data_IF_634965259535
#
_entry.id   IF_634965259535
#
_cell.length_a   1.000
_cell.length_b   1.000
_cell.length_c   1.000
_cell.angle_alpha   90.00
_cell.angle_beta   90.00
_cell.angle_gamma   90.00
#
_symmetry.space_group_name_H-M   'P 1'
#
loop_
_entity.id
_entity.type
_entity.pdbx_description
1 polymer ?
#
# COMPACT_ATOMS: atom_id res chain seq x y z
N UNK A 1 -78.19 1.11 -24.81
CA UNK A 1 -77.42 1.09 -24.00
C UNK A 1 -76.26 0.68 -24.70
N UNK A 2 -75.02 1.40 -25.50
CA UNK A 2 -73.79 1.20 -25.99
C UNK A 2 -72.84 2.12 -24.75
N UNK A 3 -71.87 1.30 -24.10
CA UNK A 3 -70.59 1.43 -23.35
C UNK A 3 -69.65 1.45 -24.25
N UNK A 4 -68.71 3.04 -24.60
CA UNK A 4 -67.37 3.32 -25.36
C UNK A 4 -66.68 3.47 -23.98
N UNK A 5 -65.71 2.24 -23.61
CA UNK A 5 -64.23 2.71 -22.78
C UNK A 5 -63.20 3.28 -24.08
N UNK A 6 -63.20 4.39 -23.93
CA UNK A 6 -61.98 4.92 -24.29
C UNK A 6 -60.66 4.54 -23.52
N UNK A 7 -59.49 3.76 -24.07
CA UNK A 7 -58.07 3.32 -23.39
C UNK A 7 -57.60 4.22 -23.99
N UNK A 8 -56.90 4.66 -22.35
CA UNK A 8 -55.49 5.53 -22.11
C UNK A 8 -54.37 4.61 -22.43
N UNK A 9 -53.49 4.99 -23.56
CA UNK A 9 -52.45 4.32 -23.57
C UNK A 9 -51.24 5.02 -22.97
N UNK A 10 -50.38 4.89 -22.17
CA UNK A 10 -49.26 5.40 -21.20
C UNK A 10 -48.35 5.67 -22.00
N UNK A 11 -47.93 6.74 -22.30
CA UNK A 11 -46.08 7.11 -23.18
C UNK A 11 -45.17 6.38 -22.39
N UNK A 12 -44.47 6.35 -23.21
CA UNK A 12 -42.79 5.24 -22.48
C UNK A 12 -41.97 6.56 -21.95
N UNK A 13 -41.41 6.35 -20.54
CA UNK A 13 -40.41 7.21 -20.22
C UNK A 13 -39.29 6.53 -20.34
N UNK A 14 -38.21 7.46 -21.65
CA UNK A 14 -37.27 6.76 -21.52
C UNK A 14 -36.14 7.11 -20.33
N UNK A 15 -35.64 6.09 -19.64
CA UNK A 15 -34.88 6.23 -18.70
C UNK A 15 -33.42 6.55 -18.82
N UNK A 16 -32.73 7.59 -19.82
CA UNK A 16 -31.08 7.48 -19.80
C UNK A 16 -30.49 7.49 -19.07
N UNK A 17 -29.60 6.48 -18.44
CA UNK A 17 -28.57 5.96 -17.45
C UNK A 17 -27.35 6.82 -17.62
N UNK A 18 -27.17 8.00 -16.75
CA UNK A 18 -25.98 8.68 -16.78
C UNK A 18 -24.79 7.77 -16.67
N UNK A 19 -24.09 6.58 -17.40
CA UNK A 19 -22.90 6.15 -17.43
C UNK A 19 -22.08 6.92 -16.95
N UNK A 20 -21.57 7.28 -15.66
CA UNK A 20 -20.48 7.83 -14.71
C UNK A 20 -19.21 7.18 -15.40
N UNK A 21 -18.35 8.58 -16.19
CA UNK A 21 -16.80 7.92 -16.32
C UNK A 21 -16.14 7.34 -15.39
N UNK A 22 -15.87 5.83 -15.50
CA UNK A 22 -14.95 4.96 -14.39
C UNK A 22 -14.15 6.05 -14.46
N UNK A 23 -13.52 6.31 -13.18
CA UNK A 23 -12.14 6.84 -12.70
C UNK A 23 -11.09 6.33 -13.53
N UNK A 24 -10.40 6.69 -14.45
CA UNK A 24 -9.29 5.92 -14.58
C UNK A 24 -8.32 5.57 -13.61
N UNK A 25 -8.08 3.69 -13.67
CA UNK A 25 -7.20 3.48 -12.55
C UNK A 25 -6.38 3.81 -12.58
N UNK A 26 -5.89 4.55 -11.01
CA UNK A 26 -4.35 5.24 -11.03
C UNK A 26 -3.55 4.93 -11.88
N UNK A 27 -3.14 5.69 -12.79
CA UNK A 27 -1.36 5.13 -13.28
C UNK A 27 -0.36 4.96 -13.04
N UNK A 28 -0.19 3.57 -13.24
CA UNK A 28 1.28 3.23 -11.77
C UNK A 28 2.43 3.95 -13.26
N UNK A 29 3.45 4.16 -12.34
CA UNK A 29 4.45 4.81 -12.41
C UNK A 29 5.31 4.23 -14.17
N UNK A 30 5.74 4.96 -14.97
CA UNK A 30 6.02 4.02 -16.30
C UNK A 30 7.12 5.31 -16.69
N UNK A 31 8.56 5.11 -17.33
CA UNK A 31 9.04 5.66 -18.53
C UNK A 31 8.32 6.56 -19.39
N UNK A 32 8.65 8.05 -20.01
CA UNK A 32 7.91 9.16 -19.94
C UNK A 32 8.50 9.12 -21.57
N UNK A 33 7.18 8.97 -22.29
CA UNK A 33 7.22 8.30 -23.67
C UNK A 33 8.07 9.78 -24.94
N UNK A 34 7.96 11.22 -24.29
CA UNK A 34 9.50 11.79 -24.73
C UNK A 34 10.02 12.32 -24.21
N UNK A 35 10.67 11.45 -23.23
CA UNK A 35 11.98 11.81 -22.41
C UNK A 35 12.24 11.06 -21.18
N UNK A 36 12.93 9.56 -21.90
CA UNK A 36 13.51 7.93 -21.17
C UNK A 36 14.11 8.75 -20.03
N UNK A 37 14.39 10.06 -19.24
CA UNK A 37 14.90 10.56 -18.29
C UNK A 37 14.12 10.71 -17.29
N UNK A 38 13.16 10.58 -17.14
CA UNK A 38 12.12 11.10 -16.42
C UNK A 38 10.69 10.15 -16.23
N UNK A 39 10.06 10.18 -15.17
CA UNK A 39 9.10 9.16 -15.37
C UNK A 39 7.67 9.96 -15.73
N UNK A 40 6.50 9.17 -16.17
CA UNK A 40 5.27 9.48 -15.42
C UNK A 40 4.43 8.88 -14.52
N UNK A 41 3.98 9.77 -13.60
CA UNK A 41 3.25 9.07 -12.45
C UNK A 41 1.41 9.90 -12.95
N UNK A 42 0.39 8.61 -12.63
CA UNK A 42 -0.43 9.51 -12.66
C UNK A 42 -0.88 10.34 -13.91
N UNK A 43 -0.37 10.48 -15.58
CA UNK A 43 -0.47 11.12 -16.21
C UNK A 43 0.94 12.43 -16.54
N UNK A 44 1.35 12.48 -15.24
CA UNK A 44 2.31 13.54 -14.79
C UNK A 44 3.84 13.44 -14.70
N UNK A 45 4.38 14.13 -15.48
CA UNK A 45 5.94 13.74 -15.43
C UNK A 45 6.44 14.02 -13.87
N UNK A 46 7.09 12.97 -13.37
CA UNK A 46 7.51 12.67 -12.31
C UNK A 46 9.24 12.84 -12.00
N UNK A 47 9.40 13.38 -11.00
CA UNK A 47 10.73 13.10 -10.83
C UNK A 47 10.93 12.22 -8.61
N UNK A 48 11.44 11.39 -8.77
CA UNK A 48 11.11 11.00 -7.67
C UNK A 48 11.63 11.15 -6.82
N UNK A 49 11.89 11.79 -5.32
CA UNK A 49 12.57 12.71 -4.12
C UNK A 49 11.95 11.87 -2.87
N UNK A 50 12.50 10.96 -2.63
CA UNK A 50 12.58 10.26 -1.04
C UNK A 50 13.27 10.67 0.09
N UNK A 51 12.42 10.47 1.22
CA UNK A 51 13.74 10.39 2.97
C UNK A 51 13.25 8.56 2.96
N UNK A 52 14.30 8.05 2.52
CA UNK A 52 14.44 6.72 2.49
C UNK A 52 14.53 5.97 3.84
N UNK A 53 14.70 6.18 5.13
CA UNK A 53 15.65 5.55 6.31
C UNK A 53 14.65 4.71 6.80
N UNK A 54 13.07 4.63 6.81
CA UNK A 54 12.41 4.02 7.77
C UNK A 54 11.91 2.74 7.05
N UNK A 55 12.94 1.84 6.35
CA UNK A 55 13.17 0.43 5.76
C UNK A 55 11.88 -0.33 6.52
N UNK A 56 11.97 -0.88 7.65
CA UNK A 56 11.06 -1.81 8.84
C UNK A 56 9.52 -1.46 8.35
N UNK A 57 9.12 -0.64 7.85
CA UNK A 57 7.55 0.21 7.91
C UNK A 57 6.54 -0.72 8.32
N UNK A 58 6.52 -1.39 7.39
CA UNK A 58 6.04 -2.48 7.16
C UNK A 58 6.29 -3.82 7.89
N UNK A 59 7.51 -4.36 8.57
CA UNK A 59 7.78 -5.73 8.91
C UNK A 59 7.71 -5.19 10.71
N UNK A 60 8.31 -4.13 10.75
CA UNK A 60 7.99 -3.78 12.15
C UNK A 60 6.49 -3.23 12.75
N UNK A 61 5.37 -4.15 13.30
CA UNK A 61 4.67 -3.59 13.86
C UNK A 61 4.47 -2.93 14.76
N UNK A 62 5.40 -2.12 15.39
CA UNK A 62 5.12 -1.41 16.48
C UNK A 62 5.84 0.53 15.97
N UNK A 63 6.18 0.34 14.65
CA UNK A 63 6.45 1.83 13.85
C UNK A 63 5.20 1.86 13.45
N UNK A 64 4.68 3.25 13.85
CA UNK A 64 3.58 4.08 13.29
C UNK A 64 3.42 4.96 11.83
N UNK A 65 3.46 3.83 11.01
CA UNK A 65 3.73 3.97 9.69
C UNK A 65 2.87 5.10 9.05
N UNK A 66 1.48 5.45 9.34
CA UNK A 66 0.45 6.34 9.36
C UNK A 66 1.24 7.49 9.36
N UNK A 67 1.47 7.87 10.83
CA UNK A 67 2.19 9.41 11.23
C UNK A 67 3.28 9.52 10.04
N UNK A 68 4.17 8.72 9.51
CA UNK A 68 5.26 8.98 8.89
C UNK A 68 5.31 9.22 7.40
N UNK A 69 4.38 8.29 6.69
CA UNK A 69 3.53 8.84 5.63
C UNK A 69 3.01 10.37 5.32
N UNK A 70 2.28 10.64 6.52
CA UNK A 70 1.74 12.03 6.83
C UNK A 70 2.98 12.90 6.99
N UNK A 71 3.44 12.90 7.50
CA UNK A 71 5.22 13.42 6.98
C UNK A 71 5.65 13.81 6.33
N UNK A 72 6.10 12.61 5.61
CA UNK A 72 6.58 12.48 4.10
C UNK A 72 5.74 13.40 3.58
N UNK A 73 4.49 13.30 3.55
CA UNK A 73 3.93 13.83 1.69
C UNK A 73 3.56 15.43 2.60
N UNK A 74 3.48 16.04 3.90
CA UNK A 74 3.62 17.40 4.40
C UNK A 74 4.87 17.99 3.98
N UNK A 75 6.09 17.27 3.71
CA UNK A 75 7.30 17.74 3.55
C UNK A 75 7.33 17.88 1.61
N UNK A 76 6.33 17.57 0.82
CA UNK A 76 6.31 17.50 -0.48
C UNK A 76 7.33 15.87 -0.96
N UNK A 77 7.18 15.26 -0.15
CA UNK A 77 8.20 14.14 -0.90
C UNK A 77 7.23 13.05 -1.31
N UNK A 78 7.42 12.18 -2.28
CA UNK A 78 6.86 11.36 -3.01
C UNK A 78 7.47 9.87 -3.47
N UNK A 79 8.26 9.12 -2.58
CA UNK A 79 8.75 8.34 -2.71
C UNK A 79 9.36 7.85 -1.07
N UNK A 80 8.91 6.85 -0.77
CA UNK A 80 9.37 6.07 0.32
C UNK A 80 10.04 4.71 -0.19
N UNK A 81 11.05 3.63 0.57
CA UNK A 81 12.04 2.39 0.41
C UNK A 81 11.22 1.67 1.55
N UNK A 82 11.01 0.50 1.46
CA UNK A 82 10.69 -0.72 2.58
C UNK A 82 11.52 -1.61 1.98
N UNK A 83 11.78 -2.34 2.49
CA UNK A 83 12.40 -3.91 2.88
C UNK A 83 11.23 -4.59 3.32
N UNK A 84 10.89 -5.88 2.29
CA UNK A 84 10.04 -6.71 2.78
C UNK A 84 10.92 -8.28 2.65
N UNK A 85 9.70 -9.15 2.93
CA UNK A 85 10.35 -10.60 3.38
C UNK A 85 11.11 -11.26 4.72
N UNK A 86 12.03 -11.61 4.53
CA UNK A 86 12.90 -11.98 5.85
C UNK A 86 14.01 -11.47 6.39
N UNK A 87 14.10 -10.19 6.04
CA UNK A 87 15.19 -9.29 6.24
C UNK A 87 15.28 -8.28 7.70
N UNK A 88 15.55 -8.54 8.21
CA UNK A 88 15.69 -7.65 9.75
C UNK A 88 17.13 -7.57 10.19
N UNK A 89 16.80 -6.75 10.93
CA UNK A 89 18.55 -6.37 11.63
C UNK A 89 18.10 -6.25 13.07
N UNK A 90 19.19 -6.36 14.13
CA UNK A 90 19.18 -6.74 15.43
C UNK A 90 19.42 -5.09 16.28
N UNK A 91 18.57 -5.30 17.25
CA UNK A 91 18.89 -3.52 18.31
C UNK A 91 20.69 -3.45 18.12
N UNK A 92 20.73 -2.30 17.79
CA UNK A 92 22.06 -2.11 18.33
C UNK A 92 22.79 -2.00 16.63
N UNK A 93 22.14 -2.81 15.90
CA UNK A 93 22.99 -2.56 14.33
C UNK A 93 22.81 -1.06 14.09
N UNK A 94 24.39 -1.06 13.66
CA UNK A 94 24.74 0.36 13.70
C UNK A 94 24.67 1.33 13.67
N UNK A 95 23.86 1.52 14.99
CA UNK A 95 24.20 2.26 15.94
C UNK A 95 23.46 3.10 15.73
N UNK A 96 22.46 2.66 14.70
CA UNK A 96 20.76 3.37 14.62
C UNK A 96 20.11 3.32 15.81
N UNK A 97 19.47 4.57 16.06
CA UNK A 97 18.82 4.76 17.14
C UNK A 97 17.22 4.76 16.60
N UNK A 98 16.32 4.07 17.60
CA UNK A 98 15.25 3.61 17.08
C UNK A 98 14.76 2.91 15.54
N UNK A 99 15.84 2.25 15.37
CA UNK A 99 16.03 1.60 13.65
C UNK A 99 14.59 0.74 13.45
N UNK A 100 13.64 1.38 12.85
CA UNK A 100 12.90 0.44 12.20
C UNK A 100 12.86 -1.11 11.78
N UNK A 101 13.64 -1.43 11.03
CA UNK A 101 14.18 -2.58 10.08
C UNK A 101 14.82 -3.83 11.76
N UNK A 102 15.23 -2.99 12.63
CA UNK A 102 15.54 -4.13 13.82
C UNK A 102 14.02 -3.77 15.12
N UNK A 103 13.13 -4.65 14.79
CA UNK A 103 11.89 -4.83 15.57
C UNK A 103 11.87 -5.62 16.59
N UNK A 104 11.56 -5.01 17.97
CA UNK A 104 11.94 -5.80 19.16
C UNK A 104 11.96 -7.60 19.07
N UNK A 105 12.12 -8.27 19.87
CA UNK A 105 12.39 -9.49 20.06
C UNK A 105 11.23 -10.55 19.90
N UNK A 106 10.90 -11.56 18.65
CA UNK A 106 9.78 -11.82 18.48
C UNK A 106 8.37 -11.00 18.31
N UNK A 107 8.76 -9.98 17.24
CA UNK A 107 8.03 -8.80 16.58
C UNK A 107 7.67 -8.50 15.49
N UNK A 108 8.79 -9.46 14.84
CA UNK A 108 9.34 -9.18 13.78
C UNK A 108 8.05 -9.65 12.53
N UNK A 109 7.33 -9.17 11.79
CA UNK A 109 6.41 -9.22 10.87
C UNK A 109 6.79 -9.83 9.59
N UNK A 110 6.71 -11.12 9.05
CA UNK A 110 7.68 -11.49 7.86
C UNK A 110 5.86 -12.20 7.24
N UNK A 111 6.26 -12.12 5.55
CA UNK A 111 5.26 -13.57 5.70
C UNK A 111 4.57 -14.17 5.69
N UNK A 112 5.28 -14.97 6.47
CA UNK A 112 5.91 -16.56 7.30
C UNK A 112 4.96 -16.71 8.45
N UNK A 113 4.36 -17.44 8.58
CA UNK A 113 3.39 -17.74 10.27
C UNK A 113 4.37 -18.17 11.33
N UNK A 114 4.46 -17.83 12.56
CA UNK A 114 5.76 -18.64 13.14
C UNK A 114 4.55 -19.95 13.51
N UNK A 115 5.72 -21.10 13.38
CA UNK A 115 5.41 -22.34 13.84
C UNK A 115 5.14 -23.07 15.27
N UNK A 116 5.45 -23.80 16.20
CA UNK A 116 5.30 -24.07 17.09
C UNK A 116 6.85 -24.73 17.46
N UNK A 117 7.79 -24.71 16.52
CA UNK A 117 9.16 -25.10 16.84
C UNK A 117 10.26 -24.02 17.47
N UNK A 118 10.65 -23.12 18.85
CA UNK A 118 11.62 -22.80 19.32
C UNK A 118 12.12 -22.41 18.35
N UNK A 119 13.19 -20.82 18.56
CA UNK A 119 14.61 -20.57 18.22
C UNK A 119 14.70 -19.64 17.63
N UNK A 120 14.32 -18.99 16.65
CA UNK A 120 14.26 -18.32 15.81
C UNK A 120 15.09 -16.80 15.84
N UNK A 121 15.84 -16.88 14.82
CA UNK A 121 16.80 -15.26 15.12
C UNK A 121 15.86 -14.44 15.28
N UNK A 122 15.84 -13.58 16.36
CA UNK A 122 15.48 -12.30 16.34
C UNK A 122 14.04 -12.92 17.38
N UNK A 123 13.87 -13.72 17.96
CA UNK A 123 13.07 -14.29 19.05
C UNK A 123 11.89 -14.72 18.59
N UNK A 124 11.05 -16.13 19.51
CA UNK A 124 10.02 -16.71 19.17
C UNK A 124 10.38 -17.92 18.57
N UNK A 125 9.64 -18.42 18.37
CA UNK A 125 9.84 -19.81 16.98
C UNK A 125 10.20 -19.60 15.79
N UNK A 126 10.62 -20.56 15.12
CA UNK A 126 10.61 -20.37 13.41
C UNK A 126 9.42 -20.38 12.81
N UNK A 127 9.65 -19.80 11.68
CA UNK A 127 8.87 -19.53 10.63
C UNK A 127 8.36 -20.66 10.02
N UNK A 128 6.60 -21.09 10.12
CA UNK A 128 6.40 -22.26 8.67
C UNK A 128 6.06 -21.90 7.42
N UNK A 129 6.99 -21.89 6.34
CA UNK A 129 6.88 -21.52 5.15
C UNK A 129 6.53 -22.26 4.05
N UNK A 130 5.45 -22.86 4.78
CA UNK A 130 4.26 -23.47 3.86
C UNK A 130 3.00 -22.48 4.36
N UNK A 131 2.61 -21.87 5.69
CA UNK A 131 1.69 -20.80 5.78
C UNK A 131 1.83 -20.14 5.90
N UNK A 132 1.08 -18.53 5.10
CA UNK A 132 1.68 -17.23 5.26
C UNK A 132 0.51 -16.72 6.58
N UNK A 133 1.23 -15.49 6.77
CA UNK A 133 0.54 -14.81 7.64
C UNK A 133 -0.32 -13.56 6.81
N UNK A 134 -1.82 -14.03 7.78
CA UNK A 134 -2.24 -13.13 7.18
C UNK A 134 -1.78 -11.49 7.91
N UNK A 135 -1.74 -11.57 8.67
CA UNK A 135 -1.17 -9.68 9.44
C UNK A 135 -0.31 -9.24 8.74
N UNK A 136 0.77 -9.99 8.12
CA UNK A 136 1.88 -9.15 7.11
C UNK A 136 1.02 -8.46 5.46
N UNK A 137 0.82 -9.26 5.25
CA UNK A 137 0.15 -8.92 3.75
C UNK A 137 -1.31 -7.57 4.09
N UNK A 138 -2.12 -7.83 4.93
CA UNK A 138 -3.11 -6.63 5.58
C UNK A 138 -2.13 -5.53 5.99
N UNK A 139 -0.87 -5.26 6.48
CA UNK A 139 -0.09 -4.64 6.98
C UNK A 139 0.28 -3.45 5.57
N UNK A 140 0.97 -4.52 4.87
CA UNK A 140 1.64 -4.26 3.30
C UNK A 140 0.72 -3.44 2.42
N UNK A 141 -0.29 -4.12 2.41
CA UNK A 141 -1.48 -3.64 1.74
C UNK A 141 -2.02 -2.31 2.52
N UNK A 142 -2.27 -2.29 3.45
CA UNK A 142 -2.92 -0.93 4.01
C UNK A 142 -1.87 0.04 3.87
N UNK A 143 -0.26 0.06 3.79
CA UNK A 143 0.80 0.39 3.64
C UNK A 143 0.71 1.25 2.33
N UNK A 144 0.62 0.41 1.24
CA UNK A 144 0.58 0.89 0.43
C UNK A 144 -0.28 1.65 -0.32
N UNK A 145 -1.50 1.45 -0.04
CA UNK A 145 -3.27 2.32 -0.12
C UNK A 145 -2.94 3.90 0.26
N UNK A 146 -2.68 3.68 1.38
CA UNK A 146 -2.43 5.14 2.45
C UNK A 146 -1.45 5.91 1.58
N UNK A 147 -0.20 5.08 0.94
CA UNK A 147 0.74 5.55 0.37
C UNK A 147 0.33 6.18 -0.75
N UNK A 148 0.00 5.65 -1.42
CA UNK A 148 -0.85 5.65 -2.70
C UNK A 148 -2.23 7.04 -2.54
N UNK A 149 -2.51 7.44 -1.20
CA UNK A 149 -3.86 8.48 -1.14
C UNK A 149 -3.08 9.44 -1.28
N UNK A 150 -1.56 9.39 -0.86
CA UNK A 150 -1.17 10.64 -0.54
C UNK A 150 0.57 10.87 -1.68
N UNK A 151 -0.13 10.16 -2.86
CA UNK A 151 0.54 10.10 -3.92
C UNK A 151 2.33 10.05 -3.71
N UNK A 152 2.58 9.25 -2.72
CA UNK A 152 3.63 8.56 -2.57
C UNK A 152 4.06 7.05 -3.29
N UNK A 153 4.62 7.24 -3.91
CA UNK A 153 5.50 5.96 -4.54
C UNK A 153 5.75 5.23 -3.33
N UNK A 154 5.48 3.90 -3.64
CA UNK A 154 6.61 2.63 -2.54
C UNK A 154 7.26 1.77 -3.39
N UNK A 155 8.76 2.13 -2.82
CA UNK A 155 9.87 0.95 -3.63
C UNK A 155 9.64 0.04 -2.78
N UNK A 156 9.95 -1.35 -3.10
CA UNK A 156 9.60 -2.73 -2.44
C UNK A 156 10.79 -3.50 -2.60
#
# INVERSE_FOLDING_TARGET
>A
MLSTRALFAPAPVLLVALLAPSAPAAEALRQHPANPRCFLFRGRPAVLVGSTEHYGAVLNPDFEWRRYLDTIGADGLDLVRIFSGAYFEKSGDFGIRDNTLAPAPGRALVPWARSTTPGARGGGNLWDLDRWDPAYFERLRGFVEEASRRSIVVEV
#
